data_IF_880867764232
#
_entry.id   IF_880867764232
#
_cell.length_a   1.000
_cell.length_b   1.000
_cell.length_c   1.000
_cell.angle_alpha   90.00
_cell.angle_beta   90.00
_cell.angle_gamma   90.00
#
_symmetry.space_group_name_H-M   'P 1'
#
loop_
_entity.id
_entity.type
_entity.pdbx_description
1 polymer ?
#
# COMPACT_ATOMS: atom_id res chain seq x y z
N UNK A 1 -16.30 -50.07 -24.85
CA UNK A 1 -17.00 -49.12 -25.30
C UNK A 1 -16.95 -47.87 -24.54
N UNK A 2 -17.33 -47.32 -26.02
CA UNK A 2 -16.57 -45.68 -25.97
C UNK A 2 -18.17 -45.18 -25.55
N UNK A 3 -18.09 -43.91 -25.06
CA UNK A 3 -19.40 -43.65 -24.80
C UNK A 3 -18.96 -41.76 -24.39
N UNK A 4 -17.79 -40.83 -25.00
CA UNK A 4 -18.78 -40.31 -26.17
C UNK A 4 -19.24 -39.25 -25.49
N UNK A 5 -19.03 -37.87 -25.32
CA UNK A 5 -19.71 -36.33 -25.64
C UNK A 5 -20.40 -35.61 -24.08
N UNK A 6 -20.29 -34.70 -24.00
CA UNK A 6 -19.80 -33.38 -24.88
C UNK A 6 -20.35 -32.44 -23.93
N UNK A 7 -19.54 -31.31 -23.25
CA UNK A 7 -19.25 -30.22 -24.32
C UNK A 7 -18.49 -29.08 -23.36
N UNK A 8 -16.97 -28.34 -23.81
CA UNK A 8 -16.55 -27.01 -23.43
C UNK A 8 -16.11 -26.56 -22.45
N UNK A 9 -14.66 -26.28 -22.16
CA UNK A 9 -13.70 -25.02 -22.48
C UNK A 9 -12.97 -25.77 -23.51
N UNK A 10 -12.54 -25.31 -24.57
CA UNK A 10 -11.44 -25.74 -25.18
C UNK A 10 -10.98 -23.98 -25.90
N UNK A 11 -10.06 -23.71 -25.41
CA UNK A 11 -9.39 -22.61 -26.10
C UNK A 11 -8.18 -22.20 -25.12
N UNK A 12 -6.60 -22.01 -24.36
CA UNK A 12 -5.62 -22.28 -26.06
C UNK A 12 -4.87 -22.77 -25.78
N UNK A 13 -4.28 -24.19 -26.26
CA UNK A 13 -3.13 -24.36 -26.34
C UNK A 13 -2.23 -23.33 -27.58
N UNK A 14 -1.64 -22.59 -27.37
CA UNK A 14 0.06 -22.26 -27.77
C UNK A 14 0.39 -20.91 -26.90
N UNK A 15 1.72 -20.94 -27.17
CA UNK A 15 2.82 -19.30 -26.99
C UNK A 15 3.00 -19.51 -25.37
N UNK A 16 3.54 -20.30 -24.98
CA UNK A 16 5.00 -19.70 -23.72
C UNK A 16 5.76 -18.77 -24.85
N UNK A 17 5.31 -17.26 -24.87
CA UNK A 17 6.63 -16.59 -25.29
C UNK A 17 6.71 -15.78 -23.65
N UNK A 18 8.01 -15.45 -23.79
CA UNK A 18 8.37 -14.80 -22.61
C UNK A 18 8.38 -13.37 -22.48
N UNK A 19 6.87 -12.86 -21.88
CA UNK A 19 6.58 -11.53 -21.51
C UNK A 19 7.11 -11.09 -20.78
N UNK A 20 8.46 -10.38 -20.98
CA UNK A 20 8.79 -8.75 -20.64
C UNK A 20 7.84 -7.72 -20.67
N UNK A 21 7.72 -7.39 -19.93
CA UNK A 21 6.59 -6.05 -19.41
C UNK A 21 5.46 -5.90 -19.20
N UNK A 22 4.62 -7.24 -18.70
CA UNK A 22 2.90 -6.83 -17.92
C UNK A 22 3.02 -6.52 -16.32
N UNK A 23 3.90 -6.23 -15.88
CA UNK A 23 4.23 -6.29 -14.11
C UNK A 23 3.53 -4.76 -13.40
N UNK A 24 3.57 -3.53 -14.31
CA UNK A 24 3.56 -2.55 -13.15
C UNK A 24 2.20 -2.57 -13.12
N UNK A 25 1.28 -2.62 -14.48
CA UNK A 25 0.08 -2.14 -14.04
C UNK A 25 -0.68 -3.10 -13.48
N UNK A 26 -0.18 -4.11 -13.41
CA UNK A 26 -0.87 -5.11 -12.27
C UNK A 26 -0.43 -4.70 -10.67
N UNK A 27 0.41 -4.38 -11.02
CA UNK A 27 1.27 -3.80 -9.23
C UNK A 27 0.24 -2.89 -8.74
N UNK A 28 0.12 -1.85 -9.94
CA UNK A 28 -0.73 -0.56 -9.50
C UNK A 28 -1.74 -0.94 -9.02
N UNK A 29 -2.50 -1.75 -9.77
CA UNK A 29 -3.77 -2.19 -10.16
C UNK A 29 -4.28 -2.46 -8.67
N UNK A 30 -3.25 -3.45 -8.10
CA UNK A 30 -3.34 -4.22 -6.79
C UNK A 30 -3.17 -3.21 -5.66
N UNK A 31 -2.37 -1.84 -5.92
CA UNK A 31 -2.38 -1.02 -5.02
C UNK A 31 -3.12 -0.21 -4.76
N UNK A 32 -4.32 0.12 -5.49
CA UNK A 32 -5.89 0.75 -5.84
C UNK A 32 -6.59 0.30 -5.03
N UNK A 33 -7.01 -1.27 -5.34
CA UNK A 33 -7.99 -2.45 -4.94
C UNK A 33 -7.58 -2.37 -3.36
N UNK A 34 -6.18 -2.49 -2.74
CA UNK A 34 -5.86 -2.66 -1.35
C UNK A 34 -6.39 -1.04 -0.40
N UNK A 35 -5.76 -0.56 -1.28
CA UNK A 35 -6.30 1.21 -0.70
C UNK A 35 -7.90 0.98 -0.25
N UNK A 36 -8.78 0.67 -1.06
CA UNK A 36 -10.06 0.78 -1.40
C UNK A 36 -10.48 -0.33 -0.32
N UNK A 37 -10.05 -1.36 -0.52
CA UNK A 37 -10.32 -2.63 0.21
C UNK A 37 -10.23 -2.12 1.90
N UNK A 38 -9.07 -1.28 1.95
CA UNK A 38 -8.68 -0.90 3.85
C UNK A 38 -9.54 0.24 4.20
N UNK A 39 -9.69 1.24 3.02
CA UNK A 39 -10.94 2.42 3.22
C UNK A 39 -12.33 1.98 3.58
N UNK A 40 -12.58 0.58 3.48
CA UNK A 40 -13.93 -0.21 3.75
C UNK A 40 -13.62 -0.97 5.15
N UNK A 41 -12.57 -1.04 5.11
CA UNK A 41 -12.48 -2.25 6.40
C UNK A 41 -12.47 -1.27 7.60
N UNK A 42 -12.19 0.03 7.01
CA UNK A 42 -11.48 1.25 7.85
C UNK A 42 -12.72 1.51 8.73
N UNK A 43 -13.68 2.43 7.57
CA UNK A 43 -14.99 3.09 7.80
C UNK A 43 -16.37 1.82 8.94
N UNK A 44 -15.70 0.53 7.94
CA UNK A 44 -16.57 -0.29 9.03
C UNK A 44 -16.58 -1.09 10.75
N UNK A 45 -15.35 -0.46 10.87
CA UNK A 45 -14.54 -0.58 12.10
C UNK A 45 -14.96 0.21 12.84
N UNK A 46 -14.61 1.50 12.44
CA UNK A 46 -14.56 3.18 12.98
C UNK A 46 -15.33 3.59 12.04
N UNK A 47 -16.87 4.20 11.90
CA UNK A 47 -17.15 5.25 11.02
C UNK A 47 -16.30 6.60 10.79
N UNK A 48 -16.42 6.97 12.55
CA UNK A 48 -15.54 8.22 12.96
C UNK A 48 -13.81 8.77 12.60
N UNK A 49 -14.00 7.72 12.19
CA UNK A 49 -12.12 7.48 11.77
C UNK A 49 -11.63 8.47 11.08
N UNK A 50 -11.78 8.75 10.10
CA UNK A 50 -11.66 9.48 8.79
C UNK A 50 -12.11 11.35 9.28
N UNK A 51 -13.70 10.89 9.74
CA UNK A 51 -14.10 12.48 9.76
C UNK A 51 -12.89 12.78 11.39
N UNK A 52 -12.80 12.04 12.41
CA UNK A 52 -11.64 12.31 13.22
C UNK A 52 -10.41 13.17 12.83
N UNK A 53 -10.05 12.05 11.69
CA UNK A 53 -8.57 12.49 11.20
C UNK A 53 -8.23 13.80 10.34
N UNK A 54 -9.68 14.17 9.69
CA UNK A 54 -9.69 15.32 9.16
C UNK A 54 -9.74 16.78 9.81
N UNK A 55 -10.08 16.77 11.32
CA UNK A 55 -10.39 18.04 11.67
C UNK A 55 -9.53 18.61 12.44
N UNK A 56 -8.44 17.63 12.31
CA UNK A 56 -6.67 18.70 12.64
C UNK A 56 -5.80 17.67 13.18
N UNK A 57 -4.32 17.45 12.90
CA UNK A 57 -3.74 16.76 13.23
C UNK A 57 -2.88 17.88 14.35
N UNK A 58 -2.01 17.51 15.77
CA UNK A 58 -1.61 17.89 16.31
C UNK A 58 -0.49 16.82 17.15
N UNK A 59 0.54 16.10 16.18
CA UNK A 59 1.14 14.77 16.66
C UNK A 59 2.52 15.50 17.44
N UNK A 60 2.53 14.22 18.37
CA UNK A 60 3.52 15.26 19.44
C UNK A 60 5.22 14.75 19.59
N UNK A 61 5.08 13.97 18.03
CA UNK A 61 6.32 13.46 17.57
C UNK A 61 6.53 13.00 16.12
N UNK A 62 7.92 13.99 15.97
CA UNK A 62 8.12 13.87 14.37
C UNK A 62 9.52 12.43 14.11
N UNK A 63 8.88 12.02 13.31
CA UNK A 63 9.43 10.53 12.75
C UNK A 63 10.54 10.88 11.50
N UNK A 64 11.71 11.07 11.60
CA UNK A 64 12.04 10.78 10.51
C UNK A 64 13.00 9.72 9.68
N UNK A 65 12.17 8.92 9.35
CA UNK A 65 12.66 7.63 8.27
C UNK A 65 13.41 7.78 7.14
N UNK A 66 14.65 6.23 6.69
CA UNK A 66 14.77 6.13 5.61
C UNK A 66 13.67 5.91 4.63
N UNK A 67 13.56 6.15 2.92
CA UNK A 67 12.46 6.23 2.10
C UNK A 67 13.02 4.60 1.29
N UNK A 68 13.11 3.82 2.23
CA UNK A 68 13.41 2.11 2.56
C UNK A 68 11.58 1.56 2.63
N UNK A 69 11.27 0.79 0.94
CA UNK A 69 10.31 0.46 1.51
C UNK A 69 9.66 -0.81 2.45
N UNK A 70 10.71 -1.15 2.83
CA UNK A 70 10.97 -2.42 3.53
C UNK A 70 10.67 -1.66 5.21
N UNK A 71 10.79 -0.19 5.55
CA UNK A 71 10.50 0.34 6.61
C UNK A 71 9.41 1.30 6.74
N UNK A 72 7.86 0.85 6.91
CA UNK A 72 7.07 2.03 6.89
C UNK A 72 6.83 1.61 8.27
N UNK A 73 6.83 3.23 8.90
CA UNK A 73 6.81 4.02 10.41
C UNK A 73 5.48 3.41 10.87
N UNK A 74 4.34 2.85 10.47
CA UNK A 74 3.07 2.64 11.54
C UNK A 74 3.46 0.68 11.33
N UNK A 75 3.56 0.21 10.69
CA UNK A 75 4.58 -0.91 10.76
C UNK A 75 5.67 -1.57 12.01
N UNK A 76 6.26 -0.47 12.06
CA UNK A 76 7.38 -0.56 12.66
C UNK A 76 7.02 0.09 14.45
N UNK A 77 6.18 0.85 14.34
CA UNK A 77 5.84 1.65 15.48
C UNK A 77 4.62 1.04 16.17
N UNK A 78 3.71 0.57 15.41
CA UNK A 78 2.34 0.26 15.83
C UNK A 78 1.64 1.32 16.11
N UNK A 79 2.02 2.45 16.22
CA UNK A 79 1.23 4.15 15.86
C UNK A 79 0.02 4.22 15.32
N UNK A 80 -1.19 4.10 15.19
CA UNK A 80 -2.42 4.75 14.96
C UNK A 80 -2.06 6.06 13.93
N UNK A 81 -2.66 6.37 12.81
CA UNK A 81 -2.58 7.61 12.04
C UNK A 81 -2.96 8.72 12.78
N UNK A 82 -1.83 9.74 12.86
CA UNK A 82 -2.44 10.70 13.22
C UNK A 82 -1.74 11.28 14.73
N UNK A 83 -1.00 10.28 15.11
CA UNK A 83 -0.57 9.87 16.45
C UNK A 83 1.18 10.45 16.10
N UNK A 84 1.81 10.36 14.86
CA UNK A 84 3.15 10.77 14.51
C UNK A 84 3.28 11.51 13.19
N UNK A 85 3.88 12.61 13.16
CA UNK A 85 4.14 13.43 11.71
C UNK A 85 5.09 12.53 11.39
N UNK A 86 5.44 12.13 9.95
CA UNK A 86 6.96 11.11 9.11
C UNK A 86 7.45 12.62 8.31
N UNK A 87 8.85 12.01 7.89
CA UNK A 87 9.52 12.33 6.63
C UNK A 87 10.30 11.25 6.42
N UNK A 88 10.49 10.61 4.93
CA UNK A 88 11.37 9.73 4.68
C UNK A 88 12.20 10.31 3.96
N UNK A 89 13.29 10.04 4.01
CA UNK A 89 14.46 10.60 3.16
C UNK A 89 14.96 9.14 2.16
N UNK A 90 15.50 9.16 0.93
CA UNK A 90 16.69 8.73 0.40
C UNK A 90 17.80 8.43 1.00
N UNK A 91 18.56 9.25 1.58
CA UNK A 91 19.83 9.41 2.08
C UNK A 91 20.12 9.36 3.31
N UNK A 92 20.66 8.55 3.51
CA UNK A 92 21.49 8.52 5.04
C UNK A 92 22.73 9.32 5.75
N UNK A 93 22.56 10.40 4.53
CA UNK A 93 23.71 11.59 4.93
C UNK A 93 23.09 13.30 5.13
N UNK A 94 21.77 13.06 5.58
CA UNK A 94 21.29 14.53 5.69
C UNK A 94 21.59 14.48 7.61
N UNK A 95 22.96 15.36 7.70
CA UNK A 95 22.98 16.04 8.70
C UNK A 95 21.95 17.13 8.82
N UNK A 96 20.61 17.44 9.45
CA UNK A 96 19.97 18.46 9.62
C UNK A 96 20.22 19.11 10.79
N UNK A 97 21.05 20.43 10.64
CA UNK A 97 21.10 21.49 11.61
C UNK A 97 20.01 21.87 11.78
N UNK A 98 19.22 21.66 13.35
CA UNK A 98 17.95 22.02 13.86
C UNK A 98 17.72 23.90 13.27
N UNK A 99 17.20 24.25 12.52
CA UNK A 99 16.63 25.58 12.74
C UNK A 99 15.08 25.38 12.43
N UNK A 100 15.01 25.69 13.83
CA UNK A 100 13.51 26.14 14.18
C UNK A 100 13.96 28.01 13.48
N UNK A 101 13.06 28.34 12.91
CA UNK A 101 12.32 29.46 12.97
C UNK A 101 11.57 29.90 11.70
#
# INVERSE_FOLDING_TARGET
MENQNEAHQNSDTASQSCSCSHHATDTFSQMITGNLNWAQATSKEDPDFFNQLAKSQQPEVLWIGCADSRAPANVITGIKAGGYLSTETWRMSVLIPILIC
#
